data_IF_562929255836
#
_entry.id   IF_562929255836
#
_cell.length_a   1.000
_cell.length_b   1.000
_cell.length_c   1.000
_cell.angle_alpha   90.00
_cell.angle_beta   90.00
_cell.angle_gamma   90.00
#
_symmetry.space_group_name_H-M   'P 1'
#
loop_
_entity.id
_entity.type
_entity.pdbx_description
1 polymer ?
#
# COMPACT_ATOMS: atom_id res chain seq x y z
N UNK A 1 8.01 12.31 -5.18
CA UNK A 1 9.30 11.34 -5.07
C UNK A 1 8.16 10.31 -4.67
N UNK A 2 7.99 8.99 -5.33
CA UNK A 2 7.45 7.89 -4.89
C UNK A 2 6.49 7.27 -3.52
N UNK A 3 7.95 7.52 -2.76
CA UNK A 3 8.09 7.04 -1.42
C UNK A 3 7.28 8.33 -0.50
N UNK A 4 6.85 9.65 -1.12
CA UNK A 4 6.14 10.61 0.04
C UNK A 4 5.01 10.91 -0.67
N UNK A 5 4.32 10.19 -2.07
CA UNK A 5 2.78 10.22 -2.25
C UNK A 5 2.16 10.26 -1.13
N UNK A 6 1.28 10.97 -0.38
CA UNK A 6 0.12 10.86 0.11
C UNK A 6 -1.31 11.05 -0.26
N UNK A 7 -1.98 10.41 0.03
CA UNK A 7 -4.00 10.57 0.40
C UNK A 7 -4.16 11.39 0.34
N UNK A 8 -4.75 12.30 -0.05
CA UNK A 8 -5.24 13.73 0.88
C UNK A 8 -6.69 13.23 1.85
N UNK A 9 -6.74 14.68 2.58
CA UNK A 9 -8.32 14.02 3.49
C UNK A 9 -9.09 14.35 2.78
N UNK A 10 -10.09 13.42 2.52
CA UNK A 10 -11.03 13.30 1.72
C UNK A 10 -11.10 12.57 0.03
N UNK A 11 -9.93 12.51 0.13
CA UNK A 11 -9.82 11.83 -1.04
C UNK A 11 -10.38 10.34 -1.73
N UNK A 12 -10.94 9.73 -2.53
CA UNK A 12 -11.00 8.31 -3.04
C UNK A 12 -9.69 7.56 -2.76
N UNK A 13 -9.97 7.22 -1.75
CA UNK A 13 -8.75 6.31 -1.32
C UNK A 13 -8.45 5.02 -2.58
N UNK A 14 -9.55 4.47 -3.19
CA UNK A 14 -9.70 3.37 -4.18
C UNK A 14 -8.74 4.09 -5.49
N UNK A 15 -9.04 5.37 -5.75
CA UNK A 15 -8.84 5.71 -6.81
C UNK A 15 -7.02 5.94 -6.44
N UNK A 16 -6.86 6.40 -5.39
CA UNK A 16 -5.62 6.80 -4.73
C UNK A 16 -4.60 5.72 -4.99
N UNK A 17 -5.26 4.57 -4.68
CA UNK A 17 -4.15 3.25 -4.65
C UNK A 17 -4.24 2.69 -5.95
N UNK A 18 -5.05 2.95 -7.01
CA UNK A 18 -4.58 2.23 -8.17
C UNK A 18 -4.45 3.08 -8.71
N UNK A 19 -3.77 4.36 -8.44
CA UNK A 19 -2.81 5.40 -9.14
C UNK A 19 -1.69 5.42 -8.53
N UNK A 20 -1.48 5.02 -7.35
CA UNK A 20 -0.07 4.18 -6.73
C UNK A 20 0.12 3.11 -7.39
N UNK A 21 -0.48 2.19 -7.71
CA UNK A 21 0.02 0.96 -8.47
C UNK A 21 0.21 0.96 -9.67
N UNK A 22 -0.30 2.16 -10.59
CA UNK A 22 -0.17 2.39 -12.00
C UNK A 22 1.50 3.12 -12.08
N UNK A 23 1.70 3.82 -10.98
CA UNK A 23 3.05 4.93 -10.77
C UNK A 23 3.88 3.82 -10.79
N UNK A 24 3.88 3.01 -9.53
CA UNK A 24 4.79 1.89 -9.40
C UNK A 24 5.36 1.22 -11.08
N UNK A 25 4.11 0.51 -11.78
CA UNK A 25 4.34 -0.46 -13.08
C UNK A 25 5.21 0.97 -14.08
N UNK A 26 4.38 1.98 -14.05
CA UNK A 26 5.60 3.15 -14.75
C UNK A 26 6.77 3.37 -14.60
N UNK A 27 7.25 2.99 -13.08
CA UNK A 27 8.73 3.51 -12.82
C UNK A 27 9.41 2.25 -12.91
N UNK A 28 8.98 1.17 -12.74
CA UNK A 28 8.99 -0.08 -13.40
C UNK A 28 9.78 -0.24 -14.87
N UNK A 29 8.66 0.18 -15.61
CA UNK A 29 9.10 0.31 -17.18
C UNK A 29 10.31 0.98 -17.63
N UNK A 30 10.50 2.34 -17.32
CA UNK A 30 11.70 3.24 -16.66
C UNK A 30 12.87 2.87 -15.96
N UNK A 31 13.05 1.81 -15.68
CA UNK A 31 14.23 0.50 -15.00
C UNK A 31 14.51 1.23 -13.10
N UNK A 32 13.10 1.91 -13.01
CA UNK A 32 13.13 1.70 -11.42
C UNK A 32 12.16 0.86 -10.90
N UNK A 33 13.15 0.18 -10.34
CA UNK A 33 12.32 -0.93 -9.66
C UNK A 33 12.25 -1.11 -8.10
N UNK A 34 10.53 -0.85 -7.58
CA UNK A 34 10.37 -0.89 -6.09
C UNK A 34 9.93 -2.28 -5.69
N UNK A 35 10.84 -2.66 -4.24
CA UNK A 35 10.75 -3.74 -4.18
C UNK A 35 9.61 -3.82 -3.69
N UNK A 36 9.45 -5.08 -3.01
CA UNK A 36 7.45 -4.90 -1.77
C UNK A 36 7.44 -4.55 -1.06
N UNK A 37 9.16 -4.35 -0.08
CA UNK A 37 8.62 -3.85 1.33
C UNK A 37 9.31 -2.24 1.06
N UNK A 38 9.77 -2.12 0.56
CA UNK A 38 9.26 -0.17 -0.05
C UNK A 38 8.50 0.00 -0.53
N UNK A 39 7.32 -0.67 -0.97
CA UNK A 39 6.21 -0.26 -1.75
C UNK A 39 5.24 -0.59 -0.39
N UNK A 40 5.21 -1.32 -0.28
CA UNK A 40 4.40 -1.10 1.05
C UNK A 40 4.50 -0.09 2.41
N UNK A 41 5.53 0.25 2.22
CA UNK A 41 6.54 1.15 3.30
C UNK A 41 5.67 2.33 2.75
N UNK A 42 5.66 2.32 1.86
CA UNK A 42 4.55 3.57 0.92
C UNK A 42 3.09 3.94 1.08
N UNK A 43 3.00 2.44 0.18
CA UNK A 43 1.16 2.26 1.16
C UNK A 43 1.05 3.08 2.02
N UNK A 44 1.54 2.13 3.44
CA UNK A 44 1.10 2.83 4.92
C UNK A 44 1.50 4.25 5.21
N UNK A 45 2.58 4.63 4.94
CA UNK A 45 3.24 6.10 4.90
C UNK A 45 2.04 7.19 4.34
N UNK A 46 1.45 6.66 3.11
CA UNK A 46 0.76 7.06 2.10
C UNK A 46 -0.78 7.00 2.56
N UNK A 47 -1.54 6.05 3.52
CA UNK A 47 -2.82 6.50 3.95
C UNK A 47 -3.60 7.46 4.79
N UNK A 48 -4.21 7.68 5.25
CA UNK A 48 -4.61 8.46 6.54
C UNK A 48 -4.69 7.56 7.28
N UNK A 49 -4.14 8.02 8.63
CA UNK A 49 -4.11 7.48 10.03
C UNK A 49 -5.24 6.41 10.20
N UNK A 50 -6.21 6.20 10.00
CA UNK A 50 -6.97 5.09 10.13
C UNK A 50 -6.79 4.33 9.11
N UNK A 51 -6.75 3.93 8.33
CA UNK A 51 -6.78 3.00 7.23
C UNK A 51 -5.00 2.35 7.39
N UNK A 52 -4.00 3.81 7.63
CA UNK A 52 -3.26 3.06 7.91
C UNK A 52 -2.64 2.11 9.10
N UNK A 53 -3.89 2.48 10.44
CA UNK A 53 -4.09 1.28 11.30
C UNK A 53 -4.45 0.09 11.23
N UNK A 54 -5.55 -0.08 10.17
CA UNK A 54 -6.08 -0.77 9.44
C UNK A 54 -5.38 -1.59 8.90
N UNK A 55 -4.73 -0.98 8.23
CA UNK A 55 -3.76 -2.09 7.22
C UNK A 55 -2.51 -2.56 7.98
N UNK A 56 -1.95 -1.82 8.70
CA UNK A 56 -0.99 -2.39 10.01
C UNK A 56 -1.48 -3.39 10.71
N UNK A 57 -2.62 -3.52 11.10
CA UNK A 57 -3.06 -4.52 12.05
C UNK A 57 -3.53 -5.99 11.13
N UNK A 58 -3.92 -5.54 9.88
CA UNK A 58 -3.88 -6.64 8.67
C UNK A 58 -2.44 -7.53 8.42
N UNK A 59 -1.87 -6.38 8.45
CA UNK A 59 -0.40 -7.35 8.64
C UNK A 59 0.25 -7.86 9.16
N UNK A 60 -0.08 -7.50 10.99
CA UNK A 60 0.02 -7.91 11.60
C UNK A 60 -0.20 -9.32 11.95
N UNK A 61 -1.66 -9.30 11.62
CA UNK A 61 -2.37 -10.72 11.55
C UNK A 61 -1.90 -11.74 11.15
N UNK A 62 -1.83 -11.34 9.47
CA UNK A 62 -0.81 -12.70 8.78
C UNK A 62 0.37 -12.99 9.26
N UNK A 63 0.95 -11.96 9.40
CA UNK A 63 2.47 -12.60 10.57
C UNK A 63 2.31 -13.63 11.50
N UNK A 64 1.04 -13.70 11.95
CA UNK A 64 0.10 -14.73 13.10
C UNK A 64 0.10 -15.95 13.24
N UNK A 65 -0.31 -15.89 11.68
CA UNK A 65 -0.69 -16.96 10.85
C UNK A 65 0.84 -17.72 10.37
N UNK A 66 1.31 -17.14 9.65
CA UNK A 66 2.69 -16.92 8.57
C UNK A 66 4.10 -16.14 8.82
N UNK A 67 4.80 -16.90 10.10
CA UNK A 67 5.45 -15.29 10.28
C UNK A 67 7.04 -15.30 9.33
N UNK A 68 7.09 -15.95 8.20
CA UNK A 68 7.77 -15.82 7.43
C UNK A 68 6.90 -14.87 5.91
N UNK A 69 5.97 -15.15 5.44
CA UNK A 69 5.12 -14.03 4.79
C UNK A 69 4.62 -12.97 5.47
N UNK A 70 4.47 -11.83 4.14
CA UNK A 70 4.01 -11.11 4.21
C UNK A 70 2.78 -11.07 3.61
N UNK A 71 1.60 -10.30 3.70
CA UNK A 71 0.88 -9.78 2.76
C UNK A 71 1.56 -9.23 1.45
N UNK A 72 1.33 -9.87 0.19
CA UNK A 72 1.54 -8.64 -1.16
C UNK A 72 1.13 -7.42 -1.06
N UNK A 73 1.37 -6.65 -1.45
CA UNK A 73 1.49 -5.23 -1.45
C UNK A 73 -0.47 -5.05 -1.96
N UNK A 74 -0.42 -5.53 -3.56
CA UNK A 74 -1.60 -5.53 -4.13
C UNK A 74 -3.08 -6.42 -3.69
N UNK A 75 -2.59 -7.40 -2.28
CA UNK A 75 -3.44 -7.90 -1.47
C UNK A 75 -4.19 -7.11 -0.26
N UNK A 76 -3.19 -6.14 -0.71
CA UNK A 76 -2.89 -5.27 0.79
C UNK A 76 -3.67 -4.02 0.64
N UNK A 77 -3.63 -3.63 -0.63
CA UNK A 77 -4.89 -2.36 -1.51
C UNK A 77 -6.22 -2.85 -1.80
N UNK A 78 -6.57 -4.26 -1.82
CA UNK A 78 -7.79 -4.69 -2.24
C UNK A 78 -8.33 -4.64 -0.82
N UNK A 79 -7.82 -5.03 0.27
CA UNK A 79 -8.61 -4.95 1.59
C UNK A 79 -8.66 -3.87 2.28
N UNK A 80 -7.86 -2.60 1.80
CA UNK A 80 -7.97 -0.78 2.14
C UNK A 80 -9.11 -0.75 1.97
N UNK A 81 -9.13 -1.65 0.06
CA UNK A 81 -10.39 -0.37 -0.98
C UNK A 81 -11.61 -1.03 -0.15
N UNK A 82 -11.46 -2.39 0.82
CA UNK A 82 -12.55 -3.13 0.85
C UNK A 82 -13.60 -2.04 2.08
N UNK A 83 -12.70 -2.04 2.72
CA UNK A 83 -12.84 -0.99 3.98
C UNK A 83 -13.60 0.07 3.99
N UNK A 84 -12.83 0.80 2.86
CA UNK A 84 -13.56 1.86 2.89
C UNK A 84 -14.54 2.85 2.11
#
# INVERSE_FOLDING_TARGET
RFLETKCPEKSNVREFLDNLRVKREELASVGVDIDEKDYRSTILSSLPTVLANFASSQLAAARMFSPDKTIMPDVLISLISEEY
#
